data_IF_425841846392
#
_entry.id   IF_425841846392
#
_cell.length_a   1.000
_cell.length_b   1.000
_cell.length_c   1.000
_cell.angle_alpha   90.00
_cell.angle_beta   90.00
_cell.angle_gamma   90.00
#
_symmetry.space_group_name_H-M   'P 1'
#
loop_
_entity.id
_entity.type
_entity.pdbx_description
1 polymer ?
#
# COMPACT_ATOMS: atom_id res chain seq x y z
N UNK A 1 -34.89 3.72 5.30
CA UNK A 1 -33.51 2.72 5.77
C UNK A 1 -32.67 3.24 5.12
N UNK A 2 -31.92 3.86 5.11
CA UNK A 2 -30.61 3.76 4.09
C UNK A 2 -29.29 4.33 5.10
N UNK A 3 -29.12 4.89 6.39
CA UNK A 3 -28.09 5.75 6.90
C UNK A 3 -26.99 4.47 8.13
N UNK A 4 -26.88 2.98 7.79
CA UNK A 4 -26.58 2.41 8.66
C UNK A 4 -25.27 1.78 7.67
N UNK A 5 -25.50 1.40 6.19
CA UNK A 5 -24.65 1.06 5.24
C UNK A 5 -23.39 1.49 5.10
N UNK A 6 -23.11 3.12 5.05
CA UNK A 6 -21.70 3.85 4.92
C UNK A 6 -20.68 3.29 6.17
N UNK A 7 -20.73 2.70 6.98
CA UNK A 7 -19.86 2.22 8.10
C UNK A 7 -18.76 0.63 7.76
N UNK A 8 -20.04 -0.11 7.49
CA UNK A 8 -20.01 -1.76 7.15
C UNK A 8 -18.58 -1.43 5.68
N UNK A 9 -19.60 -0.92 4.55
CA UNK A 9 -18.85 -0.51 3.23
C UNK A 9 -17.38 0.20 3.37
N UNK A 10 -17.48 1.20 4.32
CA UNK A 10 -15.57 1.41 4.75
C UNK A 10 -15.09 0.48 5.32
N UNK A 11 -15.41 0.02 6.42
CA UNK A 11 -14.79 -1.43 6.72
C UNK A 11 -14.24 -2.45 6.28
N UNK A 12 -15.15 -2.56 4.70
CA UNK A 12 -14.48 -3.43 3.86
C UNK A 12 -13.57 -3.15 2.92
N UNK A 13 -13.75 -1.73 2.66
CA UNK A 13 -12.48 -0.84 1.66
C UNK A 13 -11.21 -0.77 2.16
N UNK A 14 -11.47 -0.03 4.09
CA UNK A 14 -10.17 -0.30 4.81
C UNK A 14 -9.36 -1.89 4.49
N UNK A 15 -10.11 -2.67 4.91
CA UNK A 15 -9.81 -3.81 5.29
C UNK A 15 -8.87 -4.24 3.70
N UNK A 16 -9.67 -4.12 2.32
CA UNK A 16 -8.79 -4.00 1.22
C UNK A 16 -7.80 -3.50 1.06
N UNK A 17 -7.79 -2.54 1.11
CA UNK A 17 -6.54 -1.22 1.42
C UNK A 17 -5.13 -2.31 2.34
N UNK A 18 -5.79 -2.12 3.28
CA UNK A 18 -4.40 -2.69 4.67
C UNK A 18 -4.20 -3.92 4.03
N UNK A 19 -4.99 -4.83 3.52
CA UNK A 19 -4.62 -6.51 3.14
C UNK A 19 -3.72 -6.01 2.13
N UNK A 20 -3.89 -5.21 1.11
CA UNK A 20 -3.12 -4.75 0.01
C UNK A 20 -2.24 -4.48 0.03
N UNK A 21 -1.61 -3.36 1.08
CA UNK A 21 -0.45 -2.43 1.43
C UNK A 21 0.46 -3.82 2.25
N UNK A 22 -0.23 -4.49 3.22
CA UNK A 22 0.65 -5.73 3.85
C UNK A 22 1.08 -7.07 3.08
N UNK A 23 0.60 -6.96 1.90
CA UNK A 23 1.03 -8.30 0.51
C UNK A 23 2.06 -7.27 -0.16
N UNK A 24 2.59 -5.81 0.20
CA UNK A 24 3.37 -5.26 -0.86
C UNK A 24 2.80 -4.51 -2.34
N UNK A 25 1.60 -4.59 -1.86
CA UNK A 25 0.67 -3.65 -2.96
C UNK A 25 0.47 -2.32 -2.95
N UNK A 26 0.24 -1.53 -3.52
CA UNK A 26 -0.24 -0.10 -3.55
C UNK A 26 -1.13 0.69 -4.50
N UNK A 27 -1.75 1.80 -3.59
CA UNK A 27 -2.85 2.39 -4.04
C UNK A 27 -2.45 3.38 -5.12
N UNK A 28 -3.22 3.59 -6.20
CA UNK A 28 -2.93 4.37 -6.75
C UNK A 28 -3.38 6.05 -5.79
N UNK A 29 -2.80 7.07 -6.67
CA UNK A 29 -2.74 8.32 -5.77
C UNK A 29 -2.97 8.73 -6.53
N UNK A 30 -4.02 8.94 -7.21
CA UNK A 30 -4.32 9.53 -8.55
C UNK A 30 -6.24 10.11 -7.69
N UNK A 31 -6.56 11.21 -7.54
CA UNK A 31 -7.47 11.74 -6.74
C UNK A 31 -9.05 10.68 -7.47
N UNK A 32 -9.54 10.30 -6.67
CA UNK A 32 -11.01 9.64 -7.17
C UNK A 32 -10.95 8.59 -7.71
N UNK A 33 -9.33 7.80 -7.53
CA UNK A 33 -9.23 6.37 -8.66
C UNK A 33 -8.99 5.00 -7.45
N UNK A 34 -7.76 5.16 -6.50
CA UNK A 34 -7.58 4.30 -5.26
C UNK A 34 -7.60 2.87 -5.60
N UNK A 35 -7.31 2.56 -7.03
CA UNK A 35 -7.48 1.15 -7.78
C UNK A 35 -6.02 0.72 -6.90
N UNK A 36 -6.31 -0.52 -6.31
CA UNK A 36 -5.27 -1.40 -6.11
C UNK A 36 -4.61 -2.19 -6.92
N UNK A 37 -2.95 -2.47 -6.86
CA UNK A 37 -2.09 -2.56 -7.83
C UNK A 37 -0.94 -3.50 -6.91
N UNK A 38 -0.24 -4.28 -7.64
CA UNK A 38 0.91 -5.53 -7.27
C UNK A 38 1.82 -5.20 -8.25
N UNK A 39 2.49 -4.47 -8.66
CA UNK A 39 3.49 -4.24 -9.73
C UNK A 39 5.08 -4.79 -9.37
N UNK A 40 5.44 -5.69 -10.66
CA UNK A 40 6.21 -6.56 -10.52
C UNK A 40 7.48 -6.01 -10.16
N UNK A 41 8.30 -6.90 -9.13
CA UNK A 41 9.29 -6.72 -8.48
C UNK A 41 10.29 -6.13 -9.32
N UNK A 42 11.14 -4.80 -8.81
CA UNK A 42 12.75 -3.90 -9.20
C UNK A 42 12.03 -2.85 -10.49
N UNK A 43 10.78 -2.69 -10.78
CA UNK A 43 10.23 -1.66 -11.35
C UNK A 43 10.20 -1.00 -10.21
N UNK A 44 10.75 0.70 -10.47
CA UNK A 44 9.88 1.90 -10.04
C UNK A 44 8.77 2.93 -10.69
N UNK A 45 8.78 2.39 -12.05
CA UNK A 45 7.75 2.83 -13.13
C UNK A 45 6.26 1.75 -12.54
N UNK A 46 5.21 2.05 -12.18
CA UNK A 46 4.52 1.98 -12.45
C UNK A 46 2.70 2.21 -12.82
N UNK A 47 2.12 2.03 -13.31
CA UNK A 47 0.96 2.22 -14.51
C UNK A 47 -0.41 1.15 -13.70
N UNK A 48 -1.12 2.42 -13.73
CA UNK A 48 -2.85 1.99 -13.08
C UNK A 48 -3.34 1.60 -14.37
N UNK A 49 -3.86 0.23 -14.02
CA UNK A 49 -4.49 -0.19 -15.52
C UNK A 49 -5.68 0.77 -15.84
N UNK A 50 -6.04 0.71 -16.87
CA UNK A 50 -7.10 1.77 -17.47
C UNK A 50 -8.48 0.66 -17.97
N UNK A 51 -8.13 -0.52 -17.51
CA UNK A 51 -9.30 -1.37 -17.68
C UNK A 51 -10.04 -1.36 -16.07
N UNK A 52 -9.47 -0.48 -14.93
CA UNK A 52 -9.96 -0.84 -13.63
C UNK A 52 -9.69 0.65 -12.87
N UNK A 53 -9.09 0.92 -13.74
CA UNK A 53 -8.47 2.69 -13.27
C UNK A 53 -7.95 3.31 -14.33
N UNK A 54 -7.40 4.96 -13.65
CA UNK A 54 -6.99 6.00 -14.54
C UNK A 54 -6.06 5.65 -14.58
N UNK A 55 -5.31 4.80 -15.53
CA UNK A 55 -4.05 5.01 -16.75
C UNK A 55 -3.22 5.65 -15.61
N UNK A 56 -2.60 6.62 -14.58
CA UNK A 56 -2.21 7.37 -14.05
C UNK A 56 -0.66 6.77 -14.11
N UNK A 57 0.50 7.57 -14.36
CA UNK A 57 2.09 6.39 -14.17
C UNK A 57 2.67 7.21 -13.48
N UNK A 58 2.85 6.55 -12.25
CA UNK A 58 3.27 7.14 -11.16
C UNK A 58 5.02 6.34 -10.38
N UNK A 59 5.30 7.00 -9.59
CA UNK A 59 6.71 5.96 -9.14
C UNK A 59 6.52 5.38 -7.65
N UNK A 60 6.88 4.31 -7.81
CA UNK A 60 6.84 3.49 -6.93
C UNK A 60 7.19 3.96 -5.53
N UNK A 61 7.90 4.87 -5.47
CA UNK A 61 8.69 4.96 -4.23
C UNK A 61 7.76 6.17 -3.10
N UNK A 62 7.87 7.77 -4.19
CA UNK A 62 7.39 9.19 -3.52
C UNK A 62 6.02 8.58 -3.77
N UNK A 63 5.80 8.11 -4.84
CA UNK A 63 4.31 7.71 -5.35
C UNK A 63 3.53 8.90 -5.98
N UNK A 64 4.39 9.54 -6.56
CA UNK A 64 4.52 11.45 -7.51
C UNK A 64 4.31 10.90 -8.52
N UNK A 65 4.14 11.64 -9.74
CA UNK A 65 4.55 11.44 -11.07
C UNK A 65 5.87 10.87 -11.77
N UNK A 66 5.65 10.05 -12.38
CA UNK A 66 6.84 9.20 -12.85
C UNK A 66 7.75 10.02 -13.21
N UNK A 67 10.00 9.40 -12.76
CA UNK A 67 10.48 10.28 -12.75
C UNK A 67 11.62 9.69 -12.84
N UNK A 68 12.53 9.82 -13.55
CA UNK A 68 14.06 9.15 -13.75
C UNK A 68 15.07 10.02 -12.66
N UNK A 69 15.71 9.02 -12.79
CA UNK A 69 16.75 9.27 -11.38
C UNK A 69 16.29 8.94 -9.61
N UNK A 70 16.76 9.51 -8.74
CA UNK A 70 16.62 9.84 -7.21
C UNK A 70 15.13 10.43 -7.06
N UNK A 71 14.49 10.03 -5.74
CA UNK A 71 13.36 11.13 -5.34
C UNK A 71 13.88 11.97 -4.54
N UNK A 72 13.31 13.21 -4.71
CA UNK A 72 13.34 14.51 -4.73
C UNK A 72 12.90 14.80 -3.00
N UNK A 73 12.25 13.88 -2.13
CA UNK A 73 11.94 14.15 -0.91
C UNK A 73 12.09 12.78 0.05
N UNK A 74 13.74 13.38 0.53
CA UNK A 74 13.85 12.88 2.05
C UNK A 74 14.16 13.84 2.92
N UNK A 75 13.91 14.70 2.48
CA UNK A 75 14.06 16.33 3.58
C UNK A 75 12.75 17.56 3.93
N UNK A 76 11.53 16.27 4.81
CA UNK A 76 11.45 17.08 5.58
C UNK A 76 11.91 17.72 7.12
N UNK A 77 12.20 18.63 7.29
CA UNK A 77 12.53 19.01 8.56
C UNK A 77 11.86 18.64 9.79
N UNK A 78 12.50 17.81 11.01
CA UNK A 78 11.43 17.29 11.92
C UNK A 78 11.13 18.37 12.64
N UNK A 79 9.62 19.14 12.17
CA UNK A 79 9.01 19.66 13.52
C UNK A 79 8.89 18.66 14.10
N UNK A 80 9.38 19.36 15.96
CA UNK A 80 9.78 18.79 16.85
C UNK A 80 8.36 17.81 18.19
N UNK A 81 8.07 17.30 18.76
CA UNK A 81 7.10 16.78 19.21
C UNK A 81 6.01 16.48 18.99
N UNK A 82 5.86 15.07 18.86
CA UNK A 82 5.04 14.23 20.08
C UNK A 82 5.77 12.84 20.12
N UNK A 83 6.25 13.02 21.51
CA UNK A 83 6.75 11.37 22.15
C UNK A 83 5.82 10.65 22.42
N UNK A 84 5.66 9.86 21.35
CA UNK A 84 4.73 8.25 21.31
C UNK A 84 5.76 7.15 21.32
N UNK A 85 6.36 6.54 22.67
CA UNK A 85 7.00 5.33 22.88
C UNK A 85 6.20 4.57 21.90
N UNK A 86 6.07 4.42 20.97
CA UNK A 86 6.16 2.90 20.01
C UNK A 86 7.09 1.49 20.39
N UNK A 87 6.30 1.00 21.60
CA UNK A 87 7.04 -0.55 21.64
C UNK A 87 7.12 -0.84 20.06
N UNK A 88 7.95 -1.83 19.70
CA UNK A 88 8.45 -2.56 18.89
C UNK A 88 7.58 -3.55 18.59
N UNK A 89 6.17 -3.66 17.89
CA UNK A 89 5.55 -5.11 17.48
C UNK A 89 6.20 -5.19 16.08
N UNK A 90 7.71 -5.96 16.39
CA UNK A 90 8.09 -6.84 15.29
C UNK A 90 7.15 -7.93 15.08
N UNK A 91 5.84 -7.91 14.21
CA UNK A 91 5.39 -8.96 13.69
C UNK A 91 5.78 -9.06 12.38
N UNK A 92 6.90 -9.41 12.17
CA UNK A 92 7.49 -10.02 11.61
C UNK A 92 7.12 -10.54 10.11
N UNK A 93 5.88 -9.98 9.21
CA UNK A 93 5.32 -11.18 7.98
C UNK A 93 5.60 -11.87 7.19
N UNK A 94 7.02 -11.56 7.23
CA UNK A 94 7.55 -12.53 6.49
C UNK A 94 7.94 -14.09 6.87
N UNK A 95 7.78 -13.84 8.68
CA UNK A 95 7.74 -15.12 8.93
C UNK A 95 6.66 -16.18 8.97
N UNK A 96 5.34 -14.95 9.47
CA UNK A 96 4.21 -15.78 8.85
C UNK A 96 4.17 -16.66 7.83
N UNK A 97 4.39 -15.64 6.65
CA UNK A 97 4.24 -16.21 5.33
C UNK A 97 5.19 -17.30 5.29
N UNK A 98 6.24 -17.56 5.86
CA UNK A 98 6.82 -18.73 5.60
C UNK A 98 6.76 -20.06 6.32
N UNK A 99 6.09 -19.93 7.24
CA UNK A 99 5.66 -21.07 8.10
C UNK A 99 4.05 -21.40 7.48
N UNK A 100 3.69 -20.15 6.72
CA UNK A 100 2.05 -20.97 6.17
C UNK A 100 2.64 -21.52 4.91
N UNK A 101 4.03 -21.19 3.83
CA UNK A 101 4.57 -22.29 3.28
C UNK A 101 4.90 -23.16 3.38
N UNK A 102 5.18 -23.46 4.95
CA UNK A 102 5.94 -25.29 5.25
C UNK A 102 4.51 -25.68 5.69
N UNK A 103 3.13 -25.68 5.81
CA UNK A 103 2.39 -26.23 6.38
C UNK A 103 1.84 -26.63 4.57
N UNK A 104 1.64 -25.65 3.64
CA UNK A 104 1.07 -26.22 2.24
C UNK A 104 1.53 -27.56 1.65
N UNK A 105 3.38 -27.67 1.76
CA UNK A 105 4.09 -28.42 1.61
C UNK A 105 3.88 -29.97 2.16
N UNK A 106 3.04 -30.38 2.91
CA UNK A 106 2.90 -31.80 3.58
C UNK A 106 1.50 -32.28 3.12
N UNK A 107 0.79 -31.49 2.51
CA UNK A 107 -0.71 -32.14 1.85
C UNK A 107 -0.43 -32.51 0.55
#
# INVERSE_FOLDING_TARGET
MMHLVPQYGRYQRYGAEQCLLLIGGLLCPSAGCGAGLIPPDGSSRVQCDRRLGCGFVFCKYCREAYHEGACLTEQAPPTAEASQVSRPITRDYRYLYRLHRESCSGY
#
